data_IF_906149039522
#
_entry.id   IF_906149039522
#
_cell.length_a   1.000
_cell.length_b   1.000
_cell.length_c   1.000
_cell.angle_alpha   90.00
_cell.angle_beta   90.00
_cell.angle_gamma   90.00
#
_symmetry.space_group_name_H-M   'P 1'
#
loop_
_entity.id
_entity.type
_entity.pdbx_description
1 polymer ?
#
# COMPACT_ATOMS: atom_id res chain seq x y z
N UNK A 1 22.13 32.04 9.79
CA UNK A 1 20.98 31.22 9.19
C UNK A 1 20.95 29.96 8.57
N UNK A 2 21.74 30.26 7.33
CA UNK A 2 22.06 29.07 6.78
C UNK A 2 22.07 27.62 7.75
N UNK A 3 23.12 27.45 8.39
CA UNK A 3 23.92 26.96 9.55
C UNK A 3 23.35 26.25 10.26
N UNK A 4 22.48 26.82 10.79
CA UNK A 4 21.83 27.20 11.84
C UNK A 4 19.90 26.60 11.71
N UNK A 5 19.61 26.59 10.69
CA UNK A 5 18.23 26.07 10.11
C UNK A 5 18.55 25.60 8.96
N UNK A 6 19.82 24.32 8.63
CA UNK A 6 20.50 23.74 7.60
C UNK A 6 19.08 22.98 6.69
N UNK A 7 18.18 22.15 7.73
CA UNK A 7 16.98 21.56 7.58
C UNK A 7 16.08 22.03 6.70
N UNK A 8 16.36 23.46 6.55
CA UNK A 8 15.12 23.98 5.99
C UNK A 8 15.48 24.80 4.28
N UNK A 9 16.77 24.27 4.30
CA UNK A 9 17.91 24.43 2.78
C UNK A 9 18.01 23.31 2.23
N UNK A 10 17.95 23.50 0.70
CA UNK A 10 17.53 22.80 -0.44
C UNK A 10 19.10 22.27 -0.71
N UNK A 11 19.40 21.21 -0.61
CA UNK A 11 21.17 20.71 -1.22
C UNK A 11 21.25 21.22 -2.53
N UNK A 12 22.46 21.57 -2.93
CA UNK A 12 23.36 21.64 -3.74
C UNK A 12 22.99 20.26 -4.80
N UNK A 13 23.60 21.12 -6.31
CA UNK A 13 23.83 19.39 -6.94
C UNK A 13 25.15 18.64 -6.43
N UNK A 14 26.01 19.05 -6.34
CA UNK A 14 27.33 18.75 -5.79
C UNK A 14 26.98 17.46 -4.29
N UNK A 15 26.32 18.15 -3.71
CA UNK A 15 25.48 17.58 -2.36
C UNK A 15 24.36 16.63 -2.60
N UNK A 16 24.10 16.85 -3.68
CA UNK A 16 23.39 15.44 -3.97
C UNK A 16 24.05 14.24 -4.69
N UNK A 17 25.09 14.65 -5.64
CA UNK A 17 25.98 13.81 -6.42
C UNK A 17 26.85 12.86 -5.42
N UNK A 18 27.29 13.79 -4.19
CA UNK A 18 27.69 13.11 -3.43
C UNK A 18 27.12 12.22 -2.74
N UNK A 19 26.12 12.78 -1.80
CA UNK A 19 25.22 11.41 -1.76
C UNK A 19 24.61 10.43 -2.06
N UNK A 20 24.38 10.17 -3.79
CA UNK A 20 24.17 9.33 -4.69
C UNK A 20 25.70 8.51 -4.93
N UNK A 21 27.09 9.09 -4.56
CA UNK A 21 28.02 7.95 -4.34
C UNK A 21 28.51 7.18 -3.37
N UNK A 22 27.66 7.70 -2.45
CA UNK A 22 28.22 7.15 -0.76
C UNK A 22 27.03 6.79 -0.01
N UNK A 23 26.29 7.22 -0.29
CA UNK A 23 24.84 6.56 0.59
C UNK A 23 24.32 5.02 0.76
N UNK A 24 23.95 4.88 1.47
CA UNK A 24 22.78 3.73 1.51
C UNK A 24 21.54 3.75 1.32
N UNK A 25 21.12 3.08 0.39
CA UNK A 25 19.39 3.33 -0.40
C UNK A 25 18.52 2.55 0.78
N UNK A 26 17.70 3.15 0.84
CA UNK A 26 16.61 2.24 1.79
C UNK A 26 15.56 2.81 1.19
N UNK A 27 14.39 1.18 0.99
CA UNK A 27 13.33 1.44 0.55
C UNK A 27 12.17 1.42 1.49
N UNK A 28 11.10 1.87 1.03
CA UNK A 28 9.65 1.46 1.90
C UNK A 28 9.32 0.94 1.84
N UNK A 29 8.09 -0.36 2.63
CA UNK A 29 7.50 -1.54 2.67
C UNK A 29 6.52 -0.93 0.97
N UNK A 30 5.99 0.25 1.07
CA UNK A 30 4.97 0.36 -0.14
C UNK A 30 5.92 0.75 -1.17
N UNK A 31 7.44 0.74 -1.36
CA UNK A 31 7.95 0.99 -2.76
C UNK A 31 8.03 -0.97 -2.88
N UNK A 32 8.41 -1.75 -2.45
CA UNK A 32 8.28 -3.68 -2.54
C UNK A 32 6.78 -3.65 -2.64
N UNK A 33 6.02 -3.16 -2.08
CA UNK A 33 4.72 -3.73 -2.76
C UNK A 33 4.00 -3.28 -3.73
N UNK A 34 4.42 -1.50 -4.52
CA UNK A 34 4.23 -1.36 -5.58
C UNK A 34 4.37 -2.16 -6.58
N UNK A 35 5.71 -2.68 -6.67
CA UNK A 35 6.42 -3.85 -7.37
C UNK A 35 5.08 -4.85 -7.64
N UNK A 36 4.34 -4.99 -7.26
CA UNK A 36 2.90 -6.21 -7.33
C UNK A 36 2.04 -5.05 -8.42
N UNK A 37 2.33 -4.03 -8.46
CA UNK A 37 0.63 -2.98 -8.88
C UNK A 37 1.06 -2.26 -10.53
N UNK A 38 2.86 -1.98 -10.11
CA UNK A 38 3.44 -1.57 -11.66
C UNK A 38 3.08 -2.97 -13.24
N UNK A 39 3.26 -2.25 -14.05
CA UNK A 39 3.91 -2.98 -15.18
C UNK A 39 4.69 -4.17 -14.89
N UNK A 40 4.80 -4.87 -15.61
CA UNK A 40 5.68 -6.16 -15.71
C UNK A 40 7.04 -5.65 -16.10
N UNK A 41 6.90 -4.76 -17.30
CA UNK A 41 8.14 -4.06 -17.67
C UNK A 41 8.70 -3.06 -16.15
N UNK A 42 7.92 -2.17 -15.81
CA UNK A 42 8.17 -0.95 -14.58
C UNK A 42 8.84 -1.70 -13.78
N UNK A 43 8.22 -2.76 -12.70
CA UNK A 43 8.78 -3.78 -11.86
C UNK A 43 10.07 -4.42 -12.76
N UNK A 44 10.47 -4.99 -13.24
CA UNK A 44 11.71 -5.43 -13.47
C UNK A 44 12.71 -4.58 -13.63
N UNK A 45 12.25 -3.29 -14.26
CA UNK A 45 13.69 -2.53 -14.53
C UNK A 45 13.83 -1.84 -12.83
N UNK A 46 12.82 -1.68 -12.32
CA UNK A 46 13.00 -1.20 -10.72
C UNK A 46 13.97 -1.66 -10.06
N UNK A 47 13.29 -3.17 -10.07
CA UNK A 47 14.43 -3.73 -9.42
C UNK A 47 15.40 -4.42 -9.79
N UNK A 48 15.94 -4.39 -11.24
CA UNK A 48 16.76 -3.72 -11.98
C UNK A 48 17.90 -2.79 -11.11
N UNK A 49 17.44 -2.10 -11.03
CA UNK A 49 18.19 -0.50 -10.49
C UNK A 49 18.78 -0.88 -9.30
N UNK A 50 17.66 -1.50 -8.07
CA UNK A 50 17.57 -1.64 -6.57
C UNK A 50 18.99 -2.76 -6.82
N UNK A 51 18.96 -4.10 -7.68
CA UNK A 51 20.05 -4.41 -7.77
C UNK A 51 21.48 -4.13 -7.86
N UNK A 52 21.03 -3.35 -8.50
CA UNK A 52 22.42 -2.53 -9.36
C UNK A 52 22.97 -2.11 -8.32
N UNK A 53 22.63 -1.58 -7.46
CA UNK A 53 23.40 -0.96 -6.09
C UNK A 53 23.92 -1.62 -5.12
N UNK A 54 24.05 -3.02 -5.27
CA UNK A 54 24.92 -3.92 -4.60
C UNK A 54 25.03 -3.64 -3.18
N UNK A 55 25.92 -3.86 -2.68
CA UNK A 55 26.12 -3.25 -1.25
C UNK A 55 26.22 -2.08 -0.72
N UNK A 56 25.24 -1.07 -1.45
CA UNK A 56 24.79 0.23 -0.91
C UNK A 56 23.03 0.37 -0.61
N UNK A 57 22.41 -1.16 -0.80
CA UNK A 57 21.18 -1.15 -0.20
C UNK A 57 21.34 -1.49 1.10
N UNK A 58 20.48 -1.40 1.90
CA UNK A 58 20.15 -2.18 3.13
C UNK A 58 18.30 -2.15 3.07
N UNK A 59 18.10 -3.11 3.80
CA UNK A 59 16.52 -3.01 3.98
C UNK A 59 16.27 -3.30 5.65
N UNK A 60 15.34 -1.99 6.33
CA UNK A 60 15.08 -2.23 7.78
C UNK A 60 14.08 -3.60 8.20
N UNK A 61 14.20 -4.33 9.11
CA UNK A 61 13.69 -5.19 9.32
C UNK A 61 12.16 -4.78 9.51
N UNK A 62 11.36 -3.77 10.30
CA UNK A 62 10.26 -3.60 10.03
C UNK A 62 10.18 -3.36 8.30
N UNK A 63 10.55 -2.40 7.70
CA UNK A 63 9.87 -2.78 6.22
C UNK A 63 9.92 -4.57 5.80
N UNK A 64 11.17 -4.58 5.92
CA UNK A 64 10.62 -6.79 5.50
C UNK A 64 9.87 -7.35 6.30
N UNK A 65 9.15 -7.04 7.61
CA UNK A 65 8.31 -7.64 8.52
C UNK A 65 6.97 -7.12 7.77
N UNK A 66 6.57 -6.08 7.09
CA UNK A 66 5.37 -5.08 6.51
C UNK A 66 5.55 -5.52 5.31
N UNK A 67 6.15 -5.67 4.28
CA UNK A 67 6.65 -6.10 3.53
C UNK A 67 6.02 -7.61 3.20
N UNK A 68 6.02 -8.48 4.25
CA UNK A 68 5.77 -10.08 4.57
C UNK A 68 4.23 -10.59 4.68
N UNK A 69 3.94 -8.77 5.60
CA UNK A 69 2.48 -9.66 6.18
C UNK A 69 1.87 -8.87 4.71
N UNK A 70 1.90 -7.74 4.30
CA UNK A 70 0.92 -7.24 2.80
C UNK A 70 1.56 -7.70 1.99
N UNK A 71 1.67 -8.26 1.57
CA UNK A 71 2.45 -8.83 -0.04
C UNK A 71 1.21 -9.85 -0.53
N UNK A 72 0.93 -10.69 -0.04
CA UNK A 72 -0.59 -11.58 -0.39
C UNK A 72 -1.82 -10.98 -0.42
N UNK A 73 -2.05 -9.90 0.64
CA UNK A 73 -3.06 -8.55 0.15
C UNK A 73 -2.87 -8.10 -1.15
N UNK A 74 -1.69 -7.34 -0.93
CA UNK A 74 -1.62 -6.57 -3.02
C UNK A 74 -1.49 -7.60 -3.60
N UNK A 75 -1.36 -9.16 -3.72
CA UNK A 75 -1.67 -9.56 -4.68
C UNK A 75 -3.01 -10.27 -4.91
N UNK A 76 -3.61 -10.15 -3.68
CA UNK A 76 -5.28 -10.79 -4.33
C UNK A 76 -6.09 -9.38 -4.59
N UNK A 77 -5.58 -7.90 -3.93
CA UNK A 77 -6.55 -7.12 -4.38
C UNK A 77 -6.28 -6.47 -5.71
N UNK A 78 -4.72 -7.21 -6.66
CA UNK A 78 -4.15 -6.44 -7.84
C UNK A 78 -5.59 -7.48 -8.55
N UNK A 79 -5.49 -8.69 -8.29
CA UNK A 79 -6.77 -10.13 -9.13
C UNK A 79 -7.99 -9.12 -8.97
N UNK A 80 -8.51 -9.06 -7.41
CA UNK A 80 -9.31 -8.50 -7.55
C UNK A 80 -10.02 -7.32 -8.80
N UNK A 81 -8.85 -6.51 -8.64
CA UNK A 81 -9.32 -5.19 -9.73
C UNK A 81 -9.42 -5.59 -11.12
N UNK A 82 -9.15 -6.87 -11.41
CA UNK A 82 -9.04 -7.56 -12.74
C UNK A 82 -10.57 -7.93 -13.19
N UNK A 83 -11.13 -8.33 -11.59
CA UNK A 83 -12.04 -9.10 -11.77
C UNK A 83 -13.24 -8.09 -11.78
N UNK A 84 -13.21 -7.10 -10.93
CA UNK A 84 -14.00 -6.10 -10.95
C UNK A 84 -14.27 -5.60 -12.22
N UNK A 85 -13.28 -4.69 -12.93
CA UNK A 85 -13.10 -4.39 -14.33
C UNK A 85 -14.02 -5.52 -15.25
N UNK A 86 -13.70 -6.70 -15.19
CA UNK A 86 -14.38 -7.06 -16.39
C UNK A 86 -15.75 -7.44 -16.06
N UNK A 87 -16.00 -7.57 -15.08
CA UNK A 87 -17.89 -7.52 -14.14
C UNK A 87 -18.35 -6.02 -15.12
N UNK A 88 -17.47 -4.95 -14.74
CA UNK A 88 -18.40 -3.74 -15.16
C UNK A 88 -18.03 -3.68 -16.82
N UNK A 89 -16.95 -4.71 -17.79
CA UNK A 89 -17.20 -4.29 -19.10
C UNK A 89 -17.95 -5.41 -19.50
N UNK A 90 -18.75 -6.18 -18.99
CA UNK A 90 -19.68 -7.51 -19.22
C UNK A 90 -21.23 -6.43 -19.02
N UNK A 91 -21.31 -5.96 -17.69
CA UNK A 91 -22.36 -4.98 -17.62
C UNK A 91 -22.67 -3.80 -18.54
N UNK A 92 -21.88 -3.11 -18.86
CA UNK A 92 -21.56 -1.94 -20.20
C UNK A 92 -22.23 -2.75 -21.53
N UNK A 93 -21.73 -4.02 -21.87
CA UNK A 93 -22.08 -4.85 -22.84
C UNK A 93 -23.69 -5.19 -23.09
N UNK A 94 -23.92 -5.51 -21.73
CA UNK A 94 -25.01 -6.12 -21.83
C UNK A 94 -26.19 -4.90 -22.13
N UNK A 95 -25.76 -4.08 -21.31
CA UNK A 95 -26.86 -2.54 -21.64
C UNK A 95 -26.83 -2.08 -23.28
N UNK A 96 -25.55 -2.00 -23.86
CA UNK A 96 -25.64 -1.88 -25.13
C UNK A 96 -26.09 -3.16 -25.97
N UNK A 97 -26.13 -4.32 -25.84
CA UNK A 97 -26.97 -5.19 -26.50
C UNK A 97 -28.38 -5.18 -26.02
N UNK A 98 -29.22 -4.46 -25.02
CA UNK A 98 -30.50 -4.56 -24.95
C UNK A 98 -31.01 -4.34 -26.07
N UNK A 99 -31.91 -4.75 -26.81
CA UNK A 99 -32.57 -4.54 -27.68
C UNK A 99 -34.06 -3.22 -27.46
N UNK A 100 -34.42 -3.74 -25.69
CA UNK A 100 -35.21 -2.52 -25.60
C UNK A 100 -35.34 -1.35 -25.09
N UNK A 101 -33.97 -0.68 -25.06
CA UNK A 101 -33.75 0.43 -24.41
C UNK A 101 -32.63 1.45 -25.70
N UNK A 102 -32.80 2.47 -25.44
CA UNK A 102 -32.18 3.50 -25.81
C UNK A 102 -30.53 3.39 -25.13
N UNK A 103 -29.68 4.23 -26.18
CA UNK A 103 -29.43 4.06 -27.21
C UNK A 103 -29.27 2.85 -28.13
N UNK A 104 -29.69 2.54 -29.80
CA UNK A 104 -29.71 1.60 -30.04
C UNK A 104 -28.21 1.59 -31.07
N UNK A 105 -27.61 0.61 -31.21
CA UNK A 105 -26.37 0.80 -32.03
C UNK A 105 -26.57 -0.23 -32.75
N UNK A 106 -25.57 0.11 -34.11
CA UNK A 106 -25.56 -0.94 -35.45
C UNK A 106 -25.45 -2.40 -35.08
N UNK A 107 -25.68 -3.36 -35.46
CA UNK A 107 -25.14 -4.47 -35.50
C UNK A 107 -24.12 -4.81 -35.72
N UNK A 108 -23.14 -4.34 -36.76
CA UNK A 108 -21.84 -4.24 -36.85
C UNK A 108 -20.94 -3.55 -35.54
N UNK A 109 -21.44 -2.93 -35.19
CA UNK A 109 -20.48 -2.20 -33.94
C UNK A 109 -20.68 -3.06 -32.57
N UNK A 110 -22.43 -3.54 -32.82
CA UNK A 110 -21.86 -4.73 -31.12
C UNK A 110 -21.07 -5.85 -31.75
N UNK A 111 -21.35 -6.20 -32.98
CA UNK A 111 -20.49 -7.22 -33.01
C UNK A 111 -18.77 -7.27 -33.07
N UNK A 112 -18.42 -6.09 -33.11
CA UNK A 112 -16.69 -5.39 -33.08
C UNK A 112 -16.60 -5.19 -31.44
N UNK A 113 -17.76 -4.68 -30.60
CA UNK A 113 -17.72 -4.77 -29.26
C UNK A 113 -17.58 -5.90 -28.55
N UNK A 114 -18.31 -7.60 -29.18
CA UNK A 114 -18.03 -8.72 -28.87
C UNK A 114 -17.15 -9.26 -28.74
N UNK A 115 -16.53 -9.29 -30.63
CA UNK A 115 -14.32 -9.71 -30.65
C UNK A 115 -13.63 -8.63 -29.61
N UNK A 116 -13.67 -7.38 -29.54
CA UNK A 116 -12.99 -6.64 -28.56
C UNK A 116 -13.17 -7.41 -26.41
N UNK A 117 -14.51 -7.76 -26.13
CA UNK A 117 -14.67 -8.35 -24.90
C UNK A 117 -14.20 -9.30 -24.97
N UNK A 118 -14.18 -10.20 -25.99
CA UNK A 118 -13.78 -11.66 -25.76
C UNK A 118 -11.80 -11.57 -26.01
N UNK A 119 -11.37 -10.66 -26.83
CA UNK A 119 -10.05 -10.43 -26.50
C UNK A 119 -9.61 -9.82 -25.18
N UNK A 120 -10.17 -8.54 -24.24
CA UNK A 120 -10.27 -8.59 -23.46
C UNK A 120 -10.32 -9.53 -21.84
N UNK A 121 -11.05 -10.00 -22.04
CA UNK A 121 -11.32 -11.07 -21.33
C UNK A 121 -10.40 -12.23 -21.26
N UNK A 122 -9.76 -12.44 -22.59
CA UNK A 122 -8.60 -13.92 -22.45
C UNK A 122 -7.06 -12.83 -22.05
N UNK A 123 -7.30 -11.62 -22.16
CA UNK A 123 -5.93 -11.21 -21.00
C UNK A 123 -6.06 -10.68 -19.56
N UNK A 124 -7.49 -10.75 -19.34
CA UNK A 124 -7.67 -10.68 -17.64
C UNK A 124 -7.81 -11.96 -17.10
N UNK A 125 -7.80 -13.07 -17.87
CA UNK A 125 -8.00 -14.61 -17.49
C UNK A 125 -6.27 -14.90 -17.28
N UNK A 126 -5.35 -14.43 -18.24
CA UNK A 126 -4.41 -14.71 -18.12
C UNK A 126 -2.99 -13.78 -16.99
N UNK A 127 -3.84 -12.48 -16.66
CA UNK A 127 -3.38 -11.70 -15.55
C UNK A 127 -3.69 -12.39 -14.25
N UNK A 128 -4.89 -12.99 -14.33
CA UNK A 128 -5.33 -13.60 -12.99
C UNK A 128 -4.71 -14.60 -12.72
N UNK A 129 -3.74 -15.27 -13.55
CA UNK A 129 -3.55 -16.57 -13.36
C UNK A 129 -2.02 -16.07 -13.32
N UNK A 130 -1.44 -15.37 -13.54
CA UNK A 130 -0.15 -14.71 -12.92
C UNK A 130 -0.09 -14.39 -11.56
N UNK A 131 -1.22 -14.09 -11.10
CA UNK A 131 -1.91 -13.47 -9.59
C UNK A 131 -1.85 -15.01 -8.24
N UNK A 132 -2.63 -15.55 -9.56
CA UNK A 132 -2.33 -17.13 -8.64
C UNK A 132 -1.75 -17.94 -8.30
N UNK A 133 -0.25 -18.06 -9.51
CA UNK A 133 0.85 -18.63 -9.69
C UNK A 133 1.73 -17.78 -8.55
N UNK A 134 1.60 -16.46 -8.21
CA UNK A 134 2.45 -15.80 -7.50
C UNK A 134 2.44 -15.82 -6.49
N UNK A 135 1.26 -16.67 -5.94
CA UNK A 135 1.31 -17.23 -4.44
C UNK A 135 1.81 -18.27 -4.20
N UNK A 136 2.43 -19.08 -4.95
CA UNK A 136 3.21 -20.08 -5.16
C UNK A 136 4.38 -19.67 -5.70
N UNK A 137 4.79 -19.31 -6.64
CA UNK A 137 6.20 -18.86 -7.25
C UNK A 137 6.17 -17.41 -7.62
N UNK A 138 6.72 -16.87 -6.94
CA UNK A 138 6.59 -15.26 -6.71
C UNK A 138 7.76 -14.80 -7.62
N UNK A 139 8.23 -14.95 -8.51
CA UNK A 139 9.45 -14.32 -8.99
C UNK A 139 9.88 -13.00 -8.31
N UNK A 140 9.05 -11.77 -8.10
CA UNK A 140 9.55 -10.87 -7.64
C UNK A 140 9.84 -10.83 -6.22
N UNK A 141 9.13 -11.92 -5.48
CA UNK A 141 9.69 -11.83 -3.86
C UNK A 141 11.19 -12.54 -4.12
N UNK A 142 11.40 -13.74 -5.13
CA UNK A 142 12.83 -14.44 -5.35
C UNK A 142 13.78 -13.41 -5.93
N UNK A 143 13.06 -12.48 -6.47
CA UNK A 143 14.13 -11.20 -7.07
C UNK A 143 14.56 -10.30 -5.86
N UNK A 144 13.58 -9.75 -4.70
CA UNK A 144 14.19 -8.88 -3.49
C UNK A 144 14.70 -9.95 -2.89
N UNK A 145 14.13 -11.20 -2.75
CA UNK A 145 15.49 -12.18 -1.62
C UNK A 145 16.73 -11.81 -2.06
N UNK A 146 17.18 -11.91 -3.47
CA UNK A 146 18.30 -12.10 -3.89
C UNK A 146 18.66 -10.62 -3.98
N UNK A 147 18.22 -9.41 -4.13
CA UNK A 147 18.76 -8.33 -3.87
C UNK A 147 19.13 -7.71 -2.68
N UNK A 148 18.20 -8.31 -1.60
CA UNK A 148 18.53 -8.15 -0.23
C UNK A 148 19.37 -9.42 0.58
N UNK A 149 19.98 -10.18 0.02
CA UNK A 149 20.55 -11.33 0.49
C UNK A 149 21.64 -10.77 1.32
N UNK A 150 21.49 -11.34 2.62
CA UNK A 150 22.80 -10.67 3.73
C UNK A 150 22.78 -9.12 4.09
N UNK A 151 21.82 -8.59 3.52
CA UNK A 151 21.32 -7.01 4.29
C UNK A 151 20.12 -6.51 4.52
N UNK A 152 19.83 -7.47 4.80
CA UNK A 152 18.24 -6.90 5.88
C UNK A 152 18.88 -6.77 7.66
N UNK A 153 18.56 -5.56 7.94
CA UNK A 153 18.47 -5.31 9.77
C UNK A 153 17.93 -6.28 10.50
N UNK A 154 18.46 -6.54 11.53
CA UNK A 154 17.98 -7.48 12.75
C UNK A 154 16.73 -6.46 13.84
N UNK A 155 16.10 -7.07 13.83
CA UNK A 155 14.68 -6.57 15.20
C UNK A 155 15.21 -5.74 16.67
N UNK A 156 14.63 -4.67 16.59
CA UNK A 156 14.71 -4.47 18.15
C UNK A 156 14.40 -5.40 19.21
N UNK A 157 15.29 -5.36 20.33
CA UNK A 157 14.69 -6.41 21.44
C UNK A 157 13.02 -5.93 22.30
N UNK A 158 12.85 -6.67 22.65
CA UNK A 158 11.80 -6.51 23.00
C UNK A 158 11.50 -5.06 24.23
N UNK A 159 12.69 -5.46 24.91
CA UNK A 159 13.09 -4.34 25.89
C UNK A 159 12.95 -2.81 25.01
N UNK A 160 13.46 -2.47 23.75
CA UNK A 160 14.16 -1.45 23.00
C UNK A 160 12.65 -1.23 22.29
N UNK A 161 11.62 -2.00 21.61
CA UNK A 161 10.62 -1.98 21.51
C UNK A 161 9.34 -1.02 22.51
N UNK A 162 9.78 -1.56 23.50
CA UNK A 162 8.97 -1.54 24.79
C UNK A 162 9.46 0.16 25.04
N UNK A 163 10.29 0.85 25.00
CA UNK A 163 11.26 1.77 25.03
C UNK A 163 10.54 3.17 24.16
N UNK A 164 10.63 2.67 22.35
CA UNK A 164 10.13 3.13 21.44
C UNK A 164 8.46 3.48 21.54
N UNK A 165 7.78 2.16 22.27
CA UNK A 165 6.41 2.85 22.02
C UNK A 165 6.04 4.17 23.12
N UNK A 166 6.84 3.60 24.27
CA UNK A 166 6.81 4.60 25.44
C UNK A 166 7.27 6.13 24.71
N UNK A 167 8.24 6.18 23.83
CA UNK A 167 8.91 7.59 22.89
C UNK A 167 7.85 8.09 22.14
N UNK A 168 6.89 6.67 21.22
CA UNK A 168 6.15 7.47 20.65
C UNK A 168 4.65 7.99 20.88
N UNK A 169 4.11 7.48 22.41
CA UNK A 169 3.30 8.19 23.16
C UNK A 169 3.46 9.46 23.10
N UNK A 170 4.50 9.80 23.33
CA UNK A 170 5.04 11.22 23.71
C UNK A 170 4.85 12.02 22.52
N UNK A 171 5.61 11.54 21.24
CA UNK A 171 5.83 12.18 20.10
C UNK A 171 4.46 12.24 19.22
N UNK A 172 3.30 11.09 19.38
CA UNK A 172 2.12 11.47 19.27
C UNK A 172 1.47 12.20 19.78
N UNK A 173 1.50 12.79 21.13
CA UNK A 173 0.88 13.70 21.79
C UNK A 173 0.97 15.29 21.15
N UNK A 174 2.42 15.17 20.91
CA UNK A 174 3.11 16.26 21.01
C UNK A 174 3.06 16.41 18.89
N UNK A 175 2.86 15.59 18.26
CA UNK A 175 3.08 15.93 16.85
C UNK A 175 4.50 15.81 16.28
N UNK A 176 5.04 14.86 17.20
CA UNK A 176 7.07 14.88 16.19
C UNK A 176 6.23 14.13 15.70
N UNK A 177 7.14 14.20 14.01
CA UNK A 177 7.27 12.74 13.27
C UNK A 177 8.86 12.04 13.66
N UNK A 178 8.59 10.80 13.03
CA UNK A 178 6.79 9.93 12.31
C UNK A 178 6.40 9.77 12.61
N UNK A 179 4.97 9.22 12.18
CA UNK A 179 3.80 8.06 12.87
C UNK A 179 2.92 8.85 13.50
N UNK A 180 2.90 10.11 13.73
CA UNK A 180 1.93 10.40 14.54
C UNK A 180 0.13 10.30 13.34
N UNK A 181 0.20 10.32 12.60
CA UNK A 181 -1.02 9.83 11.54
C UNK A 181 -1.46 9.12 11.87
N UNK A 182 -0.94 7.61 12.03
CA UNK A 182 -1.02 6.33 12.40
C UNK A 182 -1.68 6.44 13.98
N UNK A 183 -2.13 7.34 14.83
CA UNK A 183 -2.30 7.35 16.27
C UNK A 183 -3.30 6.40 16.65
N UNK A 184 -3.93 6.42 15.57
CA UNK A 184 -5.40 5.52 15.50
C UNK A 184 -5.54 4.16 15.35
N UNK A 185 -4.20 3.24 14.88
CA UNK A 185 -4.38 2.22 14.48
C UNK A 185 -4.03 1.58 15.69
N UNK A 186 -4.29 0.06 15.46
CA UNK A 186 -4.17 -0.80 16.77
C UNK A 186 -2.43 -0.62 17.29
N UNK A 187 -2.71 -0.79 18.81
CA UNK A 187 -1.28 -0.69 19.40
C UNK A 187 -0.06 -1.52 18.85
N UNK A 188 0.05 -2.43 18.43
CA UNK A 188 0.59 -3.62 17.70
C UNK A 188 1.36 -2.66 16.05
N UNK A 189 0.11 -1.64 15.47
CA UNK A 189 0.87 -1.61 14.20
C UNK A 189 1.05 0.33 14.20
N UNK A 190 0.61 0.63 15.25
CA UNK A 190 0.67 2.30 15.17
C UNK A 190 2.08 2.88 14.95
N UNK A 191 3.10 2.12 16.01
CA UNK A 191 4.32 2.52 16.16
C UNK A 191 5.65 2.09 14.77
N UNK A 192 4.96 1.67 13.71
CA UNK A 192 5.59 0.71 12.16
C UNK A 192 6.35 2.08 12.33
N UNK A 193 6.08 3.56 11.48
CA UNK A 193 6.64 4.22 11.05
C UNK A 193 7.65 4.85 12.24
N UNK A 194 7.65 4.97 13.50
CA UNK A 194 8.66 4.89 14.61
C UNK A 194 9.45 4.35 14.78
N UNK A 195 9.37 2.66 14.60
CA UNK A 195 10.34 1.79 14.39
C UNK A 195 11.31 1.55 13.42
N UNK A 196 10.88 1.78 12.14
CA UNK A 196 11.29 2.14 10.90
C UNK A 196 12.40 3.51 11.36
N UNK A 197 11.97 4.46 11.54
CA UNK A 197 12.88 5.48 11.72
C UNK A 197 14.23 4.80 12.32
N UNK A 198 13.72 4.35 13.73
CA UNK A 198 14.88 4.33 14.93
C UNK A 198 15.94 3.24 14.11
N UNK A 199 15.03 2.21 13.38
CA UNK A 199 16.48 1.94 12.73
C UNK A 199 17.18 2.18 11.52
N UNK A 200 16.46 2.97 10.78
CA UNK A 200 17.47 4.09 9.84
C UNK A 200 18.94 4.69 10.59
N UNK A 201 18.07 5.65 11.79
CA UNK A 201 19.23 6.26 12.43
C UNK A 201 20.02 5.05 13.15
N UNK A 202 19.57 3.85 14.20
CA UNK A 202 20.71 3.31 13.94
C UNK A 202 22.29 2.77 12.73
N UNK A 203 21.32 2.33 12.16
CA UNK A 203 21.71 1.76 10.87
C UNK A 203 23.07 2.64 10.57
N UNK A 204 22.80 4.27 10.55
CA UNK A 204 23.33 5.25 9.87
C UNK A 204 24.41 5.42 10.88
N UNK A 205 24.30 5.50 12.66
CA UNK A 205 25.22 5.19 13.72
C UNK A 205 25.93 4.30 13.29
N UNK A 206 26.05 3.04 13.29
CA UNK A 206 26.72 1.92 13.27
C UNK A 206 27.53 1.95 12.36
N UNK A 207 26.86 2.40 11.07
CA UNK A 207 27.90 1.94 9.48
C UNK A 207 28.38 3.72 9.44
N UNK A 208 27.89 4.65 10.12
CA UNK A 208 28.93 6.17 9.76
C UNK A 208 28.48 6.85 8.39
N UNK A 209 27.42 6.00 7.69
CA UNK A 209 26.93 6.33 6.36
C UNK A 209 25.45 7.37 6.14
N UNK A 210 25.64 8.35 5.43
CA UNK A 210 24.54 9.19 5.12
C UNK A 210 23.92 8.02 4.47
N UNK A 211 22.18 8.38 4.05
CA UNK A 211 20.96 7.74 3.50
C UNK A 211 20.41 8.56 2.87
N UNK A 212 19.91 7.59 1.38
CA UNK A 212 18.79 7.49 0.77
C UNK A 212 17.56 7.16 1.06
N UNK A 213 16.25 7.61 1.57
CA UNK A 213 15.15 6.76 1.91
C UNK A 213 14.18 7.01 1.11
N UNK A 214 13.80 6.11 0.40
CA UNK A 214 13.05 6.33 -1.40
C UNK A 214 11.40 5.45 -0.46
N UNK A 215 10.19 6.42 -0.22
CA UNK A 215 9.35 6.32 0.23
C UNK A 215 8.07 6.91 -0.79
N UNK A 216 6.62 6.39 -1.29
CA UNK A 216 5.55 6.75 -2.02
C UNK A 216 4.77 7.28 -0.63
N UNK A 217 4.75 7.62 0.75
CA UNK A 217 4.05 7.91 1.54
C UNK A 217 4.09 9.09 1.48
N UNK A 218 2.24 9.36 1.66
CA UNK A 218 2.10 10.87 1.36
C UNK A 218 1.25 11.50 2.67
N UNK A 219 1.68 10.63 3.91
CA UNK A 219 1.21 11.98 4.87
C UNK A 219 2.26 12.97 5.60
N UNK A 220 1.06 13.26 5.76
CA UNK A 220 1.87 15.30 6.65
C UNK A 220 3.18 14.59 7.45
N UNK A 221 3.29 13.50 8.42
CA UNK A 221 4.30 13.35 9.04
C UNK A 221 5.65 12.47 8.50
N UNK A 222 5.51 12.41 7.54
CA UNK A 222 6.70 12.48 6.55
C UNK A 222 7.31 13.65 5.80
N UNK A 223 6.10 14.20 5.00
CA UNK A 223 6.37 15.52 4.34
C UNK A 223 5.68 16.98 4.97
N UNK A 224 6.66 17.64 4.32
CA UNK A 224 5.71 19.08 4.41
C UNK A 224 5.56 19.40 3.25
N UNK A 225 3.41 19.65 3.40
CA UNK A 225 2.70 19.67 2.39
C UNK A 225 2.27 21.59 2.09
N UNK A 226 2.48 22.28 1.22
CA UNK A 226 1.82 23.37 1.50
C UNK A 226 0.94 23.69 0.20
N UNK A 227 -0.46 24.10 0.46
CA UNK A 227 -1.23 24.28 -0.70
C UNK A 227 -1.59 23.10 -1.72
N UNK A 228 -1.62 21.65 -0.88
CA UNK A 228 -1.79 20.32 -1.39
C UNK A 228 -0.67 19.57 -2.17
N UNK A 229 0.73 20.50 -1.89
CA UNK A 229 1.57 20.03 -2.76
C UNK A 229 2.84 20.13 -2.08
N UNK A 230 3.31 18.71 -1.90
CA UNK A 230 4.93 18.42 -1.54
C UNK A 230 5.74 18.83 -1.58
N UNK A 231 5.95 19.49 -0.72
CA UNK A 231 7.50 20.64 -1.08
C UNK A 231 8.51 19.95 -0.21
N UNK A 232 8.80 19.54 0.62
CA UNK A 232 10.13 18.71 1.06
C UNK A 232 9.48 17.54 2.31
N UNK A 233 10.44 16.95 2.85
CA UNK A 233 10.80 16.09 3.74
C UNK A 233 10.39 17.00 5.30
N UNK A 234 9.42 16.17 6.28
CA UNK A 234 9.81 17.35 7.13
C UNK A 234 10.90 17.42 8.24
N UNK A 235 11.39 18.60 8.02
CA UNK A 235 12.36 19.27 8.59
C UNK A 235 13.12 18.93 9.99
N UNK A 236 11.80 18.21 11.18
CA UNK A 236 12.33 17.74 11.96
C UNK A 236 13.15 16.80 12.05
N UNK A 237 12.54 15.34 11.17
CA UNK A 237 13.14 14.43 10.46
C UNK A 237 14.30 14.80 10.59
N UNK A 238 15.15 15.55 9.38
CA UNK A 238 16.06 15.94 8.87
C UNK A 238 17.10 16.27 10.30
N UNK A 239 16.42 17.08 10.93
CA UNK A 239 17.09 17.72 12.08
C UNK A 239 17.65 16.22 13.30
N UNK A 240 16.16 15.71 13.52
CA UNK A 240 16.22 14.22 14.05
C UNK A 240 17.74 13.53 13.76
N UNK A 241 17.98 13.20 12.72
CA UNK A 241 18.85 12.52 12.03
C UNK A 241 19.80 12.72 12.46
N UNK A 242 20.36 14.02 11.68
CA UNK A 242 21.82 14.72 11.73
C UNK A 242 22.19 15.11 13.48
N UNK A 243 21.18 15.25 13.94
CA UNK A 243 21.73 15.35 15.86
C UNK A 243 21.99 13.92 16.23
N UNK A 244 21.44 13.08 15.74
CA UNK A 244 22.09 11.37 16.65
C UNK A 244 22.82 11.08 15.41
N UNK A 245 22.75 10.91 14.66
CA UNK A 245 24.05 10.21 13.46
C UNK A 245 25.53 11.31 13.19
N UNK A 246 25.28 12.46 13.22
CA UNK A 246 26.40 13.63 12.91
C UNK A 246 25.76 12.98 11.03
N UNK A 247 25.40 12.51 10.58
CA UNK A 247 25.12 12.36 8.60
C UNK A 247 24.15 13.31 8.42
N UNK A 248 24.00 12.94 6.90
CA UNK A 248 23.06 13.36 6.26
C UNK A 248 21.70 12.71 5.63
N UNK A 249 20.63 12.78 5.77
CA UNK A 249 19.75 11.86 5.17
C UNK A 249 19.24 12.46 4.26
N UNK A 250 18.37 12.26 3.04
CA UNK A 250 17.79 12.74 1.85
C UNK A 250 16.45 11.97 1.33
N UNK A 251 14.86 11.93 0.96
CA UNK A 251 14.46 11.63 0.89
C UNK A 251 13.75 11.68 -0.75
N UNK A 252 13.27 10.75 -0.97
CA UNK A 252 13.00 10.66 -2.91
C UNK A 252 11.40 9.93 -2.63
N UNK A 253 10.49 10.49 -3.60
CA UNK A 253 9.51 9.45 -4.41
C UNK A 253 10.09 8.58 -5.17
N UNK A 254 9.11 7.70 -5.59
CA UNK A 254 10.12 6.63 -6.41
C UNK A 254 10.37 6.98 -7.48
N UNK A 255 9.20 7.73 -8.16
CA UNK A 255 9.54 8.82 -9.87
C UNK A 255 10.82 9.05 -9.44
N UNK A 256 10.97 9.96 -8.74
CA UNK A 256 12.14 11.01 -8.78
C UNK A 256 13.70 10.35 -8.59
N UNK A 257 13.60 8.88 -7.65
CA UNK A 257 14.40 8.05 -7.73
C UNK A 257 15.12 7.51 -9.02
N UNK A 258 14.02 7.30 -9.79
CA UNK A 258 14.36 6.58 -11.08
C UNK A 258 14.90 7.59 -11.95
N UNK A 259 14.25 9.13 -12.40
CA UNK A 259 14.81 10.01 -12.67
C UNK A 259 16.02 10.40 -12.30
N UNK A 260 16.64 10.28 -11.09
CA UNK A 260 17.98 10.72 -11.07
C UNK A 260 18.64 9.22 -10.82
N UNK A 261 18.39 7.84 -10.96
CA UNK A 261 18.91 6.94 -11.38
C UNK A 261 19.47 6.83 -12.84
N UNK A 262 18.57 7.70 -13.95
CA UNK A 262 19.16 7.83 -15.06
C UNK A 262 20.39 9.13 -14.98
N UNK A 263 20.30 10.15 -14.54
CA UNK A 263 21.68 10.89 -13.82
C UNK A 263 22.94 10.51 -13.13
N UNK A 264 22.59 9.69 -12.23
CA UNK A 264 23.69 9.14 -11.19
C UNK A 264 24.12 7.98 -11.33
N UNK A 265 23.67 6.76 -12.27
CA UNK A 265 24.04 5.37 -11.73
C UNK A 265 24.31 5.29 -13.59
N UNK A 266 23.54 6.19 -14.85
CA UNK A 266 23.48 5.90 -15.91
C UNK A 266 22.77 5.11 -16.65
N UNK A 267 21.59 4.81 -15.62
CA UNK A 267 20.40 3.86 -16.17
C UNK A 267 19.33 4.55 -17.09
N UNK A 268 19.46 3.42 -18.23
CA UNK A 268 18.65 3.68 -19.22
C UNK A 268 17.17 3.54 -19.08
N UNK A 269 16.62 4.23 -17.96
CA UNK A 269 14.80 4.04 -17.85
C UNK A 269 14.24 4.91 -19.14
N UNK A 270 13.22 4.53 -19.72
CA UNK A 270 11.87 4.82 -20.74
C UNK A 270 11.09 5.87 -19.47
N UNK A 271 11.02 6.71 -20.22
CA UNK A 271 10.70 7.97 -19.95
C UNK A 271 9.01 7.29 -19.63
N UNK A 272 8.57 6.79 -20.46
CA UNK A 272 7.02 6.01 -19.62
C UNK A 272 7.21 5.07 -18.67
N UNK A 273 8.21 4.23 -18.49
CA UNK A 273 8.32 3.79 -16.64
C UNK A 273 8.42 4.73 -16.14
N UNK A 274 9.02 5.93 -15.60
CA UNK A 274 9.02 6.85 -14.93
C UNK A 274 7.68 7.74 -14.78
N UNK A 275 6.76 7.88 -15.94
CA UNK A 275 5.52 8.33 -16.36
C UNK A 275 4.67 7.52 -15.21
N UNK A 276 4.70 5.85 -15.38
CA UNK A 276 3.80 5.20 -15.26
C UNK A 276 3.92 5.38 -13.12
N UNK A 277 5.36 5.46 -12.98
CA UNK A 277 5.59 5.55 -11.56
C UNK A 277 5.23 6.59 -11.05
N UNK A 278 5.48 8.22 -11.58
CA UNK A 278 4.78 9.34 -11.32
C UNK A 278 3.46 9.13 -11.13
N UNK A 279 2.47 8.46 -12.23
CA UNK A 279 0.74 8.53 -12.28
C UNK A 279 0.34 7.39 -11.38
N UNK A 280 0.84 6.48 -10.62
CA UNK A 280 0.63 5.67 -9.96
C UNK A 280 0.00 6.06 -9.03
N UNK A 281 -1.64 5.61 -8.64
CA UNK A 281 -2.17 5.98 -7.43
C UNK A 281 -3.69 4.99 -7.05
N UNK A 282 -2.39 4.30 -5.76
CA UNK A 282 -3.02 3.01 -5.25
C UNK A 282 -4.47 3.18 -5.08
N UNK A 283 -5.11 3.79 -4.84
CA UNK A 283 -6.54 4.41 -4.58
C UNK A 283 -7.76 4.79 -6.10
N UNK A 284 -7.21 4.16 -6.86
CA UNK A 284 -8.16 4.61 -8.41
C UNK A 284 -9.03 3.54 -8.66
N UNK A 285 -8.84 2.20 -7.50
CA UNK A 285 -10.20 1.50 -7.82
C UNK A 285 -10.35 0.73 -6.19
N UNK A 286 -10.08 1.94 -5.03
CA UNK A 286 -11.17 2.15 -3.98
C UNK A 286 -11.94 3.26 -4.77
N UNK A 287 -12.93 2.33 -5.18
CA UNK A 287 -14.24 3.42 -5.39
C UNK A 287 -14.97 4.01 -4.47
N UNK A 288 -14.52 5.18 -4.15
CA UNK A 288 -15.36 6.44 -3.57
C UNK A 288 -16.97 6.38 -3.32
N UNK A 289 -17.50 4.77 -4.27
CA UNK A 289 -18.74 4.29 -4.14
C UNK A 289 -19.45 3.38 -3.75
N UNK A 290 -17.77 2.76 -2.56
CA UNK A 290 -18.04 1.39 -1.67
C UNK A 290 -17.67 1.74 -0.79
N UNK A 291 -18.59 1.69 0.26
CA UNK A 291 -17.84 1.86 2.04
C UNK A 291 -17.78 0.58 2.31
N UNK A 292 -16.63 0.24 3.40
CA UNK A 292 -16.21 -1.05 3.99
C UNK A 292 -17.30 -0.82 5.08
N UNK A 293 -17.82 -2.19 5.71
CA UNK A 293 -18.11 -2.31 7.09
C UNK A 293 -17.83 -3.46 7.35
N UNK A 294 -17.12 -3.17 8.90
CA UNK A 294 -16.69 -3.83 9.97
C UNK A 294 -17.89 -4.35 10.92
N UNK A 295 -18.63 -5.65 10.52
CA UNK A 295 -19.47 -5.50 11.49
C UNK A 295 -18.67 -6.99 12.86
N UNK A 296 -18.89 -6.55 14.06
CA UNK A 296 -18.54 -7.65 15.08
C UNK A 296 -20.05 -8.45 15.57
N UNK A 297 -19.99 -9.49 15.79
CA UNK A 297 -21.06 -10.42 15.64
C UNK A 297 -20.69 -10.98 16.75
N UNK A 298 -21.54 -11.81 17.57
CA UNK A 298 -21.44 -12.72 18.80
C UNK A 298 -22.77 -13.68 18.33
N UNK A 299 -22.16 -14.64 18.68
CA UNK A 299 -23.06 -16.24 18.30
C UNK A 299 -22.10 -17.49 17.70
N UNK A 300 -23.45 -18.34 17.91
CA UNK A 300 -22.49 -19.78 17.36
C UNK A 300 -21.90 -19.70 16.19
N UNK A 301 -21.00 -20.58 16.02
CA UNK A 301 -20.17 -20.60 14.08
C UNK A 301 -21.05 -21.68 13.36
N UNK A 302 -21.77 -21.83 13.84
CA UNK A 302 -22.73 -22.37 12.68
C UNK A 302 -24.16 -21.30 12.25
N UNK A 303 -24.30 -20.21 13.22
CA UNK A 303 -25.39 -19.25 12.67
C UNK A 303 -24.42 -18.24 11.87
N UNK A 304 -22.94 -18.38 12.52
CA UNK A 304 -22.82 -17.14 11.76
C UNK A 304 -22.12 -18.03 10.13
N UNK A 305 -21.98 -19.28 10.01
CA UNK A 305 -21.98 -19.80 8.76
C UNK A 305 -22.72 -19.50 8.31
N UNK A 306 -24.31 -19.87 8.46
CA UNK A 306 -25.42 -19.35 7.99
C UNK A 306 -25.43 -18.38 7.39
N UNK A 307 -24.95 -17.03 7.88
CA UNK A 307 -25.60 -15.85 7.65
C UNK A 307 -24.77 -15.86 6.26
N UNK A 308 -23.67 -15.78 6.96
CA UNK A 308 -22.17 -15.73 5.69
C UNK A 308 -22.37 -16.26 4.31
N UNK A 309 -23.08 -17.64 4.17
CA UNK A 309 -23.51 -18.11 3.04
C UNK A 309 -24.86 -17.64 2.55
N UNK A 310 -26.31 -16.85 2.82
CA UNK A 310 -26.81 -16.14 3.00
C UNK A 310 -26.24 -15.08 2.44
N UNK A 311 -25.57 -14.27 2.67
CA UNK A 311 -25.19 -13.12 2.03
C UNK A 311 -24.50 -13.31 1.16
N UNK A 312 -23.79 -13.95 1.07
CA UNK A 312 -22.53 -14.61 -0.08
C UNK A 312 -23.27 -14.36 -1.45
N UNK A 313 -24.72 -15.32 -1.46
CA UNK A 313 -25.60 -15.79 -2.54
C UNK A 313 -26.37 -14.37 -2.65
N UNK A 314 -26.23 -13.38 -2.09
CA UNK A 314 -26.97 -12.15 -2.15
C UNK A 314 -25.85 -10.98 -3.74
N UNK A 315 -25.00 -11.69 -4.05
CA UNK A 315 -23.77 -10.76 -4.58
C UNK A 315 -23.18 -9.88 -4.25
N UNK A 316 -23.26 -9.04 -3.18
CA UNK A 316 -22.24 -8.90 -2.36
C UNK A 316 -20.87 -8.90 -1.92
N UNK A 317 -19.69 -8.55 -2.23
CA UNK A 317 -18.60 -8.57 -1.93
C UNK A 317 -18.12 -8.54 -0.11
N UNK A 318 -17.81 -10.06 0.33
CA UNK A 318 -17.93 -10.34 1.95
C UNK A 318 -16.68 -11.34 2.13
N UNK A 319 -16.10 -10.44 2.73
CA UNK A 319 -14.84 -11.39 2.98
C UNK A 319 -15.25 -11.84 4.82
N UNK A 320 -14.75 -12.97 5.05
CA UNK A 320 -14.68 -13.80 6.13
C UNK A 320 -13.67 -13.57 6.97
N UNK A 321 -13.54 -13.11 8.10
CA UNK A 321 -12.19 -13.49 8.84
C UNK A 321 -12.70 -13.97 10.33
N UNK A 322 -12.59 -15.41 10.29
CA UNK A 322 -12.21 -16.38 11.37
C UNK A 322 -11.30 -16.66 12.45
N UNK A 323 -11.46 -15.98 13.26
CA UNK A 323 -10.81 -15.71 14.73
C UNK A 323 -11.80 -15.77 15.75
N UNK A 324 -12.06 -17.08 15.98
CA UNK A 324 -13.00 -17.58 16.94
C UNK A 324 -12.55 -17.46 18.35
N UNK A 325 -12.47 -16.45 18.97
CA UNK A 325 -11.93 -16.13 20.33
C UNK A 325 -13.22 -15.98 20.96
N UNK A 326 -13.71 -16.37 22.41
CA UNK A 326 -14.71 -16.42 22.60
C UNK A 326 -16.57 -16.18 21.89
N UNK A 327 -16.77 -17.24 21.11
CA UNK A 327 -17.64 -16.70 19.98
C UNK A 327 -17.69 -15.21 19.01
N UNK A 328 -17.26 -14.17 19.26
CA UNK A 328 -16.99 -13.62 18.34
C UNK A 328 -16.56 -14.09 16.91
N UNK A 329 -17.33 -13.42 16.07
CA UNK A 329 -17.28 -13.48 14.81
C UNK A 329 -16.83 -12.03 13.75
N UNK A 330 -16.23 -12.13 12.95
CA UNK A 330 -15.72 -10.54 11.98
C UNK A 330 -16.32 -10.81 10.81
N UNK A 331 -16.98 -9.37 10.33
CA UNK A 331 -17.63 -9.56 8.76
C UNK A 331 -17.23 -8.48 8.05
N UNK A 332 -16.30 -8.52 7.07
CA UNK A 332 -16.52 -7.45 6.19
C UNK A 332 -17.35 -7.67 4.88
N UNK A 333 -18.14 -6.37 5.10
CA UNK A 333 -18.50 -6.09 3.98
C UNK A 333 -18.63 -4.86 3.13
N UNK A 334 -18.43 -4.56 1.61
CA UNK A 334 -18.65 -3.80 0.58
C UNK A 334 -19.24 -3.20 0.63
N UNK A 335 -20.24 -2.72 0.31
CA UNK A 335 -21.34 -2.03 -0.18
C UNK A 335 -21.18 -0.44 -0.23
N UNK A 336 -22.13 -0.36 -1.67
CA UNK A 336 -22.19 1.11 -2.62
C UNK A 336 -22.40 1.82 -1.81
N UNK A 337 -21.90 3.19 -1.48
CA UNK A 337 -21.64 4.28 -0.72
C UNK A 337 -23.41 4.96 -1.79
N UNK A 338 -24.38 4.65 -1.18
CA UNK A 338 -25.37 5.59 -1.88
C UNK A 338 -26.08 6.29 -0.13
N UNK A 339 -26.81 7.42 -1.01
CA UNK A 339 -27.39 7.80 0.06
C UNK A 339 -28.77 6.72 1.06
N UNK A 340 -28.88 6.97 2.25
CA UNK A 340 -30.04 6.39 3.39
C UNK A 340 -29.10 4.45 3.38
N UNK A 341 -27.71 4.73 3.35
CA UNK A 341 -26.95 3.23 3.29
C UNK A 341 -27.62 2.55 4.62
N UNK A 342 -26.97 3.66 5.82
CA UNK A 342 -27.63 3.05 7.00
C UNK A 342 -29.10 2.64 7.38
N UNK A 343 -29.82 3.41 6.93
CA UNK A 343 -31.43 2.75 6.83
C UNK A 343 -31.68 1.66 5.88
N UNK A 344 -30.93 1.37 5.28
CA UNK A 344 -30.92 -0.05 3.95
C UNK A 344 -30.20 -1.30 4.84
N UNK A 345 -29.24 -1.25 5.31
CA UNK A 345 -28.73 -2.03 6.51
C UNK A 345 -29.12 -2.14 7.23
N UNK A 346 -30.02 -1.41 8.32
CA UNK A 346 -30.94 -1.96 9.07
C UNK A 346 -32.10 -2.65 8.78
N UNK A 347 -33.04 -2.20 7.91
CA UNK A 347 -33.78 -3.09 7.44
C UNK A 347 -33.47 -4.03 6.54
N UNK A 348 -32.82 -4.48 6.13
CA UNK A 348 -31.93 -5.63 5.21
C UNK A 348 -31.59 -6.37 5.78
N UNK A 349 -30.20 -6.48 6.95
CA UNK A 349 -29.58 -7.29 7.61
C UNK A 349 -29.80 -7.01 8.75
N UNK A 350 -29.70 -6.31 9.26
CA UNK A 350 -29.16 -5.67 10.80
C UNK A 350 -30.73 -6.56 11.80
N UNK A 351 -31.53 -6.31 11.04
CA UNK A 351 -32.85 -6.97 11.19
C UNK A 351 -32.99 -8.47 11.42
N UNK A 352 -32.02 -8.89 9.87
CA UNK A 352 -32.34 -10.29 9.85
C UNK A 352 -31.38 -11.09 10.88
N UNK A 353 -30.59 -10.33 11.53
CA UNK A 353 -29.42 -10.99 12.50
C UNK A 353 -29.83 -11.93 13.98
N UNK A 354 -31.50 -11.44 14.23
CA UNK A 354 -32.08 -12.33 15.09
C UNK A 354 -32.70 -13.23 14.89
N UNK A 355 -32.57 -14.09 13.26
CA UNK A 355 -33.11 -14.85 12.70
C UNK A 355 -31.95 -16.21 12.74
N UNK A 356 -30.55 -15.59 13.07
CA UNK A 356 -29.60 -16.49 13.16
C UNK A 356 -29.03 -16.55 14.30
N UNK A 357 -29.79 -15.79 15.45
CA UNK A 357 -29.10 -15.78 16.66
C UNK A 357 -28.00 -15.30 17.44
N UNK A 358 -27.60 -14.46 16.29
CA UNK A 358 -26.87 -13.52 16.21
C UNK A 358 -26.90 -12.05 16.75
N UNK A 359 -25.81 -11.51 17.88
CA UNK A 359 -25.90 -10.16 18.19
C UNK A 359 -25.04 -9.00 17.34
N UNK A 360 -25.17 -8.24 17.20
CA UNK A 360 -24.23 -7.54 16.83
C UNK A 360 -24.05 -6.93 17.79
N UNK A 361 -22.70 -6.30 17.92
CA UNK A 361 -21.71 -5.81 19.00
C UNK A 361 -21.10 -4.81 18.95
N UNK A 362 -20.62 -5.02 17.38
CA UNK A 362 -19.90 -3.39 16.73
C UNK A 362 -20.29 -2.96 15.33
N UNK A 363 -20.41 -1.59 15.08
CA UNK A 363 -20.03 -2.15 13.15
C UNK A 363 -19.31 -0.26 13.11
N UNK A 364 -18.29 -0.78 12.45
CA UNK A 364 -17.58 0.32 11.77
C UNK A 364 -17.45 0.61 10.49
N UNK A 365 -17.38 2.01 9.90
CA UNK A 365 -17.43 2.28 8.92
C UNK A 365 -15.70 2.69 8.59
N UNK A 366 -15.27 2.03 7.54
CA UNK A 366 -14.04 2.35 7.08
C UNK A 366 -13.86 2.63 5.03
#
# INVERSE_FOLDING_TARGET
MKNSFSEYNPKSKDEIENLWKKAIFIFDSNILLNLYRYSEETSTQFIQIISELNNRVWLPFQVGLEFNRNRLTVISDQKKNYTVFEKKLNDLIEEVENKNRNPFFSKSLLEKLSIVKDEVKSEIEAKIKVYDDSITSDSILEKINLTFENKVGVNFSEEEIIKIHKDGEKRFKNRMPPGYCDSKKPENEKYGDLILWKQIIQKSKDSKVDVLFISDDRKEDWWLDHQGKTISPRPELIKEFRTETSKDIYFYKPFQFLEYSNEFLNSEIKEDIIEEVKSYKPDLFKNDNFIQLNLTLQGSIEDFNALFNEMKNTGYNILKESNSVNDFHYLNIFLPNIPDLERRLNSKYISKLSNYNLNLIDIKKS
#
